data_IF_878030150655
#
_entry.id   IF_878030150655
#
_cell.length_a   1.000
_cell.length_b   1.000
_cell.length_c   1.000
_cell.angle_alpha   90.00
_cell.angle_beta   90.00
_cell.angle_gamma   90.00
#
_symmetry.space_group_name_H-M   'P 1'
#
loop_
_entity.id
_entity.type
_entity.pdbx_description
1 polymer ?
#
# COMPACT_ATOMS: atom_id res chain seq x y z
N UNK A 1 -17.97 -28.16 -0.02
CA UNK A 1 -17.07 -27.64 -1.11
C UNK A 1 -15.60 -27.34 0.38
N UNK A 2 -14.87 -28.29 0.10
CA UNK A 2 -13.46 -28.01 1.58
C UNK A 2 -12.57 -27.20 0.54
N UNK A 3 -12.10 -25.92 0.64
CA UNK A 3 -11.80 -25.36 0.09
C UNK A 3 -10.42 -25.77 0.75
N UNK A 4 -9.41 -26.19 -0.28
CA UNK A 4 -8.22 -27.00 0.49
C UNK A 4 -7.53 -25.56 0.93
N UNK A 5 -6.40 -25.37 1.80
CA UNK A 5 -5.76 -24.44 2.39
C UNK A 5 -4.55 -24.09 1.99
N UNK A 6 -4.27 -24.97 0.25
CA UNK A 6 -3.37 -24.84 -0.30
C UNK A 6 -3.40 -23.80 -1.54
N UNK A 7 -4.97 -23.76 -1.52
CA UNK A 7 -5.49 -22.58 -2.68
C UNK A 7 -5.55 -21.35 -2.16
N UNK A 8 -5.95 -20.99 -1.28
CA UNK A 8 -5.48 -19.83 -1.00
C UNK A 8 -4.47 -18.25 -1.21
N UNK A 9 -4.73 -17.57 -1.26
CA UNK A 9 -3.49 -16.75 -1.33
C UNK A 9 -2.65 -16.56 -0.16
N UNK A 10 -1.28 -16.39 -0.02
CA UNK A 10 -0.80 -16.14 1.23
C UNK A 10 -0.61 -14.46 1.59
N UNK A 11 -1.06 -13.52 0.49
CA UNK A 11 -1.46 -12.79 0.88
C UNK A 11 -1.93 -11.71 -0.25
N UNK A 12 -3.37 -10.65 0.29
CA UNK A 12 -4.09 -10.78 -0.58
C UNK A 12 -4.52 -9.47 -0.34
N UNK A 13 -4.04 -8.31 -0.73
CA UNK A 13 -4.65 -7.12 -0.55
C UNK A 13 -5.26 -6.33 -1.58
N UNK A 14 -6.40 -5.32 -1.10
CA UNK A 14 -7.65 -5.00 -2.06
C UNK A 14 -7.79 -3.66 -2.18
N UNK A 15 -7.68 -2.55 -3.31
CA UNK A 15 -7.98 -1.32 -3.30
C UNK A 15 -7.39 -0.61 -2.15
N UNK A 16 -5.85 -1.27 -1.65
CA UNK A 16 -5.60 -0.29 -0.83
C UNK A 16 -4.91 1.15 -0.93
N UNK A 17 -5.03 2.44 -0.20
CA UNK A 17 -5.15 3.57 -0.45
C UNK A 17 -4.30 3.84 1.28
N UNK A 18 -3.30 4.61 0.64
CA UNK A 18 -2.47 5.59 2.01
C UNK A 18 -1.92 7.41 1.27
N UNK A 19 -2.92 8.04 1.88
CA UNK A 19 -2.57 9.74 1.59
C UNK A 19 -2.30 10.20 3.06
N UNK A 20 -1.29 10.98 2.74
CA UNK A 20 -0.76 11.85 3.55
C UNK A 20 -1.13 13.62 3.35
N UNK A 21 -1.55 13.52 4.90
CA UNK A 21 -2.13 15.25 4.56
C UNK A 21 -0.84 16.47 4.30
N UNK A 22 -0.69 17.06 3.39
CA UNK A 22 0.31 18.23 3.56
C UNK A 22 -0.07 19.62 4.48
N UNK A 23 0.21 19.79 5.25
CA UNK A 23 -0.49 20.75 6.27
C UNK A 23 0.74 22.15 6.04
N UNK A 24 0.38 23.26 5.58
CA UNK A 24 1.45 24.87 5.69
C UNK A 24 1.04 25.48 6.89
N UNK A 25 1.94 26.43 7.45
CA UNK A 25 1.70 27.58 8.88
C UNK A 25 2.54 26.79 9.63
N UNK A 26 3.42 27.59 10.40
CA UNK A 26 4.29 27.22 11.75
C UNK A 26 3.20 27.41 13.22
N UNK A 27 2.24 28.37 13.17
CA UNK A 27 1.53 28.61 14.43
C UNK A 27 0.17 27.58 14.10
N UNK A 28 -0.65 27.86 13.24
CA UNK A 28 -1.74 26.96 12.87
C UNK A 28 -1.85 26.75 11.31
N UNK A 29 -1.90 25.21 11.65
CA UNK A 29 -1.46 24.02 10.28
C UNK A 29 -3.14 23.77 9.93
N UNK A 30 -3.06 24.82 8.62
CA UNK A 30 -3.83 24.36 7.91
C UNK A 30 -3.41 23.26 6.47
N UNK A 31 -4.41 21.91 6.41
CA UNK A 31 -4.53 21.19 5.08
C UNK A 31 -4.56 22.18 3.95
N UNK A 32 -3.27 21.89 3.18
CA UNK A 32 -3.56 22.21 1.97
C UNK A 32 -3.50 21.03 0.27
N UNK A 33 -3.60 20.36 1.12
CA UNK A 33 -3.23 18.67 0.02
C UNK A 33 -3.34 17.59 0.35
N UNK A 34 -2.61 16.87 -0.21
CA UNK A 34 -2.41 15.59 0.12
C UNK A 34 -1.38 14.63 -0.71
N UNK A 35 -0.27 14.21 -0.01
CA UNK A 35 0.15 13.35 -1.09
C UNK A 35 -0.17 11.74 -1.26
N UNK A 36 -0.45 11.28 -2.46
CA UNK A 36 -0.79 9.75 -2.53
C UNK A 36 0.16 8.94 -2.84
N UNK A 37 0.71 8.28 -1.04
CA UNK A 37 1.66 7.34 -1.49
C UNK A 37 1.37 6.09 -1.83
N UNK A 38 0.18 5.54 -1.54
CA UNK A 38 -0.58 4.52 -2.63
C UNK A 38 -1.85 4.49 -3.03
N UNK A 39 -2.22 4.30 -4.22
CA UNK A 39 -3.69 4.83 -4.87
C UNK A 39 -4.26 3.79 -5.36
N UNK A 40 -4.63 2.81 -4.94
CA UNK A 40 -5.70 1.94 -5.37
C UNK A 40 -4.71 0.29 -5.81
N UNK A 41 -4.53 0.34 -4.77
CA UNK A 41 -3.07 -0.97 -5.25
C UNK A 41 -4.15 -1.97 -4.74
N UNK A 42 -4.09 -3.14 -5.67
CA UNK A 42 -3.93 -4.91 -5.42
C UNK A 42 -3.08 -5.44 -5.61
N UNK A 43 -3.02 -6.43 -4.97
CA UNK A 43 -1.76 -7.91 -4.99
C UNK A 43 -2.22 -8.44 -4.63
N UNK A 44 -1.67 -9.84 -4.99
CA UNK A 44 -1.75 -11.18 -4.23
C UNK A 44 -0.66 -11.66 -4.64
N UNK A 45 -0.38 -12.65 -2.97
CA UNK A 45 0.95 -13.11 -3.39
C UNK A 45 0.57 -14.59 -2.93
N UNK A 46 0.98 -15.75 -3.86
CA UNK A 46 0.73 -16.95 -3.89
C UNK A 46 1.35 -17.76 -2.70
N UNK A 47 1.16 -18.78 -2.20
CA UNK A 47 2.59 -19.68 -0.98
C UNK A 47 3.64 -20.35 -2.04
N UNK A 48 4.70 -19.50 -1.68
CA UNK A 48 5.88 -20.14 -2.54
C UNK A 48 6.42 -18.79 -3.55
N UNK A 49 5.76 -18.05 -3.90
CA UNK A 49 5.74 -16.85 -4.66
C UNK A 49 7.12 -16.03 -4.06
N UNK A 50 8.03 -15.58 -4.53
CA UNK A 50 8.29 -14.23 -4.17
C UNK A 50 8.21 -12.81 -4.91
N UNK A 51 7.68 -11.81 -4.47
CA UNK A 51 7.47 -10.68 -5.00
C UNK A 51 8.47 -9.67 -4.84
N UNK A 52 9.07 -9.08 -5.62
CA UNK A 52 9.70 -7.90 -6.02
C UNK A 52 9.41 -6.76 -5.91
N UNK A 53 9.18 -5.83 -4.91
CA UNK A 53 8.83 -4.38 -5.26
C UNK A 53 9.50 -3.50 -5.08
N UNK A 54 9.68 -3.15 -6.85
CA UNK A 54 11.13 -1.96 -6.86
C UNK A 54 10.18 -0.17 -7.74
N UNK A 55 11.20 0.33 -8.28
CA UNK A 55 11.03 1.74 -8.20
C UNK A 55 11.74 2.74 -8.05
N UNK A 56 11.75 4.21 -8.30
CA UNK A 56 12.23 5.45 -7.53
C UNK A 56 11.80 5.61 -6.59
N UNK A 57 13.17 6.43 -5.80
CA UNK A 57 12.90 7.04 -4.09
C UNK A 57 11.60 7.78 -3.89
N UNK A 58 10.69 7.57 -3.37
CA UNK A 58 9.69 7.82 -2.58
C UNK A 58 8.65 7.93 -3.67
N UNK A 59 8.19 6.91 -4.74
CA UNK A 59 7.36 5.89 -5.20
C UNK A 59 6.39 5.09 -4.31
N UNK A 60 6.36 5.57 -2.93
CA UNK A 60 5.49 4.28 -1.87
C UNK A 60 6.19 2.96 -1.74
N UNK A 61 7.04 2.60 -2.30
CA UNK A 61 7.10 1.16 -1.51
C UNK A 61 6.72 0.45 -0.36
N UNK A 62 7.96 1.45 0.58
CA UNK A 62 7.86 0.81 1.93
C UNK A 62 6.26 1.51 2.48
N UNK A 63 5.67 2.41 1.96
CA UNK A 63 4.63 2.82 2.33
C UNK A 63 3.30 1.42 2.40
N UNK A 64 3.35 1.02 1.09
CA UNK A 64 2.49 -0.42 0.82
C UNK A 64 3.22 -1.32 1.34
N UNK A 65 4.38 -1.56 2.10
CA UNK A 65 5.32 -3.16 2.87
C UNK A 65 4.52 -2.71 4.23
N UNK A 66 4.23 -1.50 4.67
CA UNK A 66 3.70 -1.34 6.16
C UNK A 66 2.31 -1.21 6.29
N UNK A 67 1.44 -1.34 5.37
CA UNK A 67 -0.25 -1.13 5.30
C UNK A 67 -0.37 -2.73 5.47
#
# INVERSE_FOLDING_TARGET
MTTTRADSPLVEVSRVKKYFPVTSGIVFKKRVGEVKAVDDVSLTIQRGETLGLVGESGSGKSTLVQL
#
